data_IF_541365708625
#
_entry.id   IF_541365708625
#
_cell.length_a   1.000
_cell.length_b   1.000
_cell.length_c   1.000
_cell.angle_alpha   90.00
_cell.angle_beta   90.00
_cell.angle_gamma   90.00
#
_symmetry.space_group_name_H-M   'P 1'
#
loop_
_entity.id
_entity.type
_entity.pdbx_description
1 polymer ?
#
# COMPACT_ATOMS: atom_id res chain seq x y z
N UNK A 1 26.34 90.28 -29.96
CA UNK A 1 26.08 89.37 -29.78
C UNK A 1 25.23 89.15 -28.88
N UNK A 2 24.53 88.31 -29.23
CA UNK A 2 23.26 87.95 -28.75
C UNK A 2 22.93 86.57 -28.29
N UNK A 3 23.40 86.30 -26.93
CA UNK A 3 23.54 85.09 -26.38
C UNK A 3 21.97 84.23 -26.03
N UNK A 4 21.75 83.46 -26.73
CA UNK A 4 20.34 82.41 -26.84
C UNK A 4 20.45 81.73 -25.61
N UNK A 5 19.12 82.21 -24.91
CA UNK A 5 19.14 81.51 -23.37
C UNK A 5 18.89 80.34 -23.68
N UNK A 6 20.10 79.43 -22.92
CA UNK A 6 20.28 78.08 -23.06
C UNK A 6 18.49 77.15 -22.95
N UNK A 7 18.09 76.27 -23.32
CA UNK A 7 16.28 76.11 -23.32
C UNK A 7 16.26 74.93 -22.17
N UNK A 8 15.75 75.87 -21.29
CA UNK A 8 15.11 75.30 -19.81
C UNK A 8 14.57 73.80 -20.09
N UNK A 9 15.49 73.11 -19.46
CA UNK A 9 14.75 72.05 -19.38
C UNK A 9 13.85 71.84 -18.61
N UNK A 10 12.30 71.48 -18.77
CA UNK A 10 11.63 71.72 -17.79
C UNK A 10 11.09 69.31 -17.32
N UNK A 11 12.02 70.07 -16.16
CA UNK A 11 12.44 68.49 -15.63
C UNK A 11 10.68 68.02 -15.02
N UNK A 12 10.37 66.47 -15.72
CA UNK A 12 9.31 65.86 -15.10
C UNK A 12 9.25 65.68 -13.77
N UNK A 13 8.21 66.17 -12.70
CA UNK A 13 8.15 65.86 -11.47
C UNK A 13 9.06 64.43 -10.74
N UNK A 14 9.36 64.57 -9.88
CA UNK A 14 10.26 63.49 -9.40
C UNK A 14 8.80 61.93 -8.73
N UNK A 15 8.68 61.13 -9.76
CA UNK A 15 7.93 60.30 -9.48
C UNK A 15 7.84 59.49 -7.68
N UNK A 16 6.75 60.18 -7.01
CA UNK A 16 7.01 59.82 -5.54
C UNK A 16 7.63 58.71 -5.31
N UNK A 17 8.83 58.38 -4.95
CA UNK A 17 9.48 57.32 -4.24
C UNK A 17 8.62 56.54 -3.04
N UNK A 18 8.27 57.47 -2.31
CA UNK A 18 7.65 56.47 -1.26
C UNK A 18 5.87 55.73 -1.94
N UNK A 19 5.37 55.88 -3.13
CA UNK A 19 4.65 55.08 -3.91
C UNK A 19 5.25 53.58 -4.19
N UNK A 20 6.92 53.77 -4.76
CA UNK A 20 7.45 52.44 -4.89
C UNK A 20 7.70 51.58 -3.87
N UNK A 21 8.38 52.13 -2.70
CA UNK A 21 8.58 51.54 -1.42
C UNK A 21 6.90 50.64 -1.27
N UNK A 22 5.87 51.38 -0.69
CA UNK A 22 4.92 50.57 -0.35
C UNK A 22 4.41 49.33 -1.26
N UNK A 23 4.81 50.06 -2.83
CA UNK A 23 4.40 48.83 -3.85
C UNK A 23 5.53 47.25 -3.70
N UNK A 24 6.81 47.66 -3.48
CA UNK A 24 7.55 46.42 -3.34
C UNK A 24 6.86 45.67 -2.01
N UNK A 25 6.38 46.87 -0.95
CA UNK A 25 6.22 45.82 0.28
C UNK A 25 5.08 44.76 0.02
N UNK A 26 3.76 45.37 -0.41
CA UNK A 26 3.07 44.56 -1.17
C UNK A 26 2.92 43.66 -1.85
N UNK A 27 4.04 43.62 -2.85
CA UNK A 27 4.56 42.56 -3.92
C UNK A 27 5.15 41.75 -3.03
N UNK A 28 5.83 41.98 -2.03
CA UNK A 28 6.66 40.55 -1.19
C UNK A 28 5.79 40.03 0.12
N UNK A 29 4.88 40.87 0.18
CA UNK A 29 3.75 40.34 1.20
C UNK A 29 2.44 39.16 0.54
N UNK A 30 2.55 39.45 -0.82
CA UNK A 30 1.57 38.55 -1.55
C UNK A 30 2.22 38.23 -1.98
N UNK A 31 3.51 37.56 -2.56
CA UNK A 31 4.67 37.01 -2.59
C UNK A 31 4.22 35.48 -1.69
N UNK A 32 4.96 36.00 -0.15
CA UNK A 32 4.99 35.37 0.95
C UNK A 32 3.68 34.70 1.14
N UNK A 33 2.70 35.28 0.98
CA UNK A 33 1.24 34.87 1.24
C UNK A 33 1.07 33.72 0.10
N UNK A 34 1.43 34.11 -1.50
CA UNK A 34 0.93 32.92 -2.04
C UNK A 34 1.53 31.50 -1.68
N UNK A 35 3.31 31.57 -1.17
CA UNK A 35 4.11 30.72 -1.20
C UNK A 35 3.43 30.27 0.48
N UNK A 36 3.11 30.45 1.22
CA UNK A 36 2.06 30.11 2.02
C UNK A 36 1.36 29.28 1.58
N UNK A 37 0.53 29.29 1.07
CA UNK A 37 -0.69 28.99 0.64
C UNK A 37 -0.73 27.33 -0.13
N UNK A 38 0.23 27.93 -1.12
CA UNK A 38 1.17 27.13 -1.80
C UNK A 38 1.74 25.88 -0.85
N UNK A 39 1.89 26.24 0.06
CA UNK A 39 2.96 24.76 1.59
C UNK A 39 1.65 24.41 1.56
N UNK A 40 0.76 25.09 2.15
CA UNK A 40 -0.37 24.82 3.45
C UNK A 40 -1.55 23.65 2.18
N UNK A 41 -1.64 24.14 1.27
CA UNK A 41 -1.93 22.82 0.20
C UNK A 41 -1.62 22.08 -0.49
N UNK A 42 -0.12 21.71 -1.00
CA UNK A 42 0.38 20.77 -1.34
C UNK A 42 1.12 19.96 -0.53
N UNK A 43 1.46 20.67 0.86
CA UNK A 43 2.79 19.64 1.52
C UNK A 43 1.65 18.12 2.45
N UNK A 44 0.25 18.63 2.45
CA UNK A 44 -0.45 17.83 3.39
C UNK A 44 -0.80 16.28 1.91
N UNK A 45 -0.52 16.56 0.70
CA UNK A 45 -0.91 15.81 -0.71
C UNK A 45 0.62 15.05 -0.46
N UNK A 46 1.64 15.49 -0.76
CA UNK A 46 2.83 15.20 -0.69
C UNK A 46 3.29 14.40 0.38
N UNK A 47 2.85 14.59 1.78
CA UNK A 47 3.25 14.19 3.29
C UNK A 47 2.48 12.75 2.84
N UNK A 48 1.26 12.66 2.00
CA UNK A 48 0.32 11.51 2.14
C UNK A 48 0.97 10.66 1.12
N UNK A 49 1.90 10.55 0.00
CA UNK A 49 2.12 10.15 -1.14
C UNK A 49 3.93 9.75 -0.69
N UNK A 50 4.52 10.43 -0.02
CA UNK A 50 5.56 9.86 0.86
C UNK A 50 5.50 9.13 2.23
N UNK A 51 4.48 8.65 2.58
CA UNK A 51 3.80 8.06 3.32
C UNK A 51 3.25 6.75 2.96
N UNK A 52 2.80 6.89 2.15
CA UNK A 52 2.34 5.45 1.09
C UNK A 52 3.14 5.18 0.29
N UNK A 53 4.75 5.45 -0.24
CA UNK A 53 5.61 5.10 -1.06
C UNK A 53 6.59 4.28 0.13
N UNK A 54 6.11 5.08 1.14
CA UNK A 54 7.38 4.65 2.34
C UNK A 54 6.83 3.40 2.47
N UNK A 55 5.31 3.08 3.28
CA UNK A 55 5.13 1.74 3.65
C UNK A 55 4.82 0.81 2.64
N UNK A 56 4.71 0.87 0.94
CA UNK A 56 4.50 -0.01 0.11
C UNK A 56 6.15 -0.91 0.06
N UNK A 57 7.04 0.53 0.00
CA UNK A 57 8.45 -0.56 0.16
C UNK A 57 8.88 -1.38 1.75
N UNK A 58 8.43 -0.76 2.51
CA UNK A 58 8.53 -1.44 3.69
C UNK A 58 7.40 -3.34 3.35
N UNK A 59 6.50 -3.23 2.56
CA UNK A 59 5.67 -4.31 2.36
C UNK A 59 6.24 -5.31 1.01
N UNK A 60 6.83 -4.40 0.04
CA UNK A 60 7.48 -5.00 -0.94
C UNK A 60 8.81 -5.77 -0.54
N UNK A 61 9.50 -5.70 0.84
CA UNK A 61 10.42 -5.88 1.17
C UNK A 61 10.35 -6.91 2.51
N UNK A 62 9.08 -6.94 2.97
CA UNK A 62 9.04 -8.02 3.78
C UNK A 62 9.19 -9.45 3.55
N UNK A 63 9.32 -9.91 4.61
CA UNK A 63 9.39 -11.62 4.28
C UNK A 63 9.11 -11.86 5.84
N UNK A 64 7.84 -13.30 5.80
CA UNK A 64 7.37 -14.07 7.08
C UNK A 64 8.30 -14.85 6.96
N UNK A 65 8.58 -15.89 8.18
CA UNK A 65 8.85 -17.40 8.64
C UNK A 65 8.22 -17.77 7.51
N UNK A 66 8.96 -19.13 7.20
CA UNK A 66 7.29 -19.92 6.79
C UNK A 66 6.78 -20.71 7.83
N UNK A 67 6.95 -20.69 8.93
CA UNK A 67 6.49 -20.91 9.93
C UNK A 67 5.57 -20.15 10.59
N UNK A 68 5.42 -19.20 10.19
CA UNK A 68 4.85 -18.39 10.97
C UNK A 68 3.18 -18.53 10.43
N UNK A 69 2.61 -18.62 11.80
CA UNK A 69 0.95 -18.95 11.61
C UNK A 69 0.58 -17.56 11.52
N UNK A 70 -0.41 -17.65 10.45
CA UNK A 70 -0.98 -15.67 9.77
C UNK A 70 -2.78 -16.26 10.10
N UNK A 71 -3.55 -17.22 10.15
CA UNK A 71 -4.51 -17.48 10.68
C UNK A 71 -4.49 -19.13 11.31
N UNK A 72 -5.65 -18.85 12.27
CA UNK A 72 -5.81 -20.66 13.61
C UNK A 72 -7.26 -20.37 13.41
N UNK A 73 -8.07 -21.21 13.64
CA UNK A 73 -9.51 -21.44 13.79
C UNK A 73 -9.54 -22.68 15.36
N UNK A 74 -8.41 -22.90 15.34
CA UNK A 74 -8.47 -23.93 16.77
C UNK A 74 -8.12 -23.13 18.28
N UNK A 75 -9.08 -23.18 18.79
CA UNK A 75 -9.01 -22.62 20.00
C UNK A 75 -8.15 -22.65 20.70
N UNK A 76 -7.42 -23.63 20.97
CA UNK A 76 -6.47 -23.67 21.90
C UNK A 76 -5.29 -22.82 21.67
N UNK A 77 -5.18 -22.77 19.95
CA UNK A 77 -3.95 -22.16 19.41
C UNK A 77 -4.09 -20.25 19.54
N UNK A 78 -5.78 -20.23 18.97
CA UNK A 78 -6.30 -18.54 19.12
C UNK A 78 -5.05 -17.64 20.26
N UNK A 79 -5.36 -18.30 21.40
CA UNK A 79 -4.76 -17.34 22.24
C UNK A 79 -3.34 -16.54 22.14
N UNK A 80 -2.58 -17.44 21.48
CA UNK A 80 -1.27 -17.08 21.13
C UNK A 80 -1.17 -16.57 19.63
N UNK A 81 -2.10 -16.69 19.11
CA UNK A 81 -1.88 -15.61 17.86
C UNK A 81 -2.66 -14.07 18.06
N UNK A 82 -3.14 -14.11 19.12
CA UNK A 82 -4.06 -12.66 19.45
C UNK A 82 -3.17 -12.08 20.28
N UNK A 83 -1.65 -12.37 20.87
CA UNK A 83 -0.78 -11.85 21.81
C UNK A 83 0.42 -11.14 20.09
N UNK A 84 0.27 -11.24 19.50
CA UNK A 84 1.34 -10.93 18.17
C UNK A 84 2.29 -10.26 19.03
N UNK A 85 3.68 -10.26 18.24
CA UNK A 85 4.72 -9.47 17.96
C UNK A 85 3.91 -7.91 17.59
N UNK A 86 4.86 -6.87 18.09
CA UNK A 86 4.46 -5.34 17.50
C UNK A 86 4.85 -5.20 16.32
N UNK A 87 5.39 -6.09 15.05
CA UNK A 87 5.35 -6.56 13.92
C UNK A 87 3.75 -6.72 13.26
N UNK A 88 2.95 -7.14 13.99
CA UNK A 88 1.46 -7.39 13.63
C UNK A 88 0.20 -6.61 14.38
N UNK A 89 -0.59 -7.06 13.91
CA UNK A 89 -2.04 -6.79 14.33
C UNK A 89 -2.77 -7.73 14.55
N UNK A 90 -3.50 -8.26 15.84
CA UNK A 90 -4.30 -9.16 15.65
C UNK A 90 -5.72 -9.03 15.54
N UNK A 91 -6.30 -9.87 14.62
CA UNK A 91 -7.91 -9.29 14.38
C UNK A 91 -8.11 -10.52 14.75
N UNK A 92 -9.45 -10.63 15.53
CA UNK A 92 -10.94 -11.90 15.59
C UNK A 92 -11.62 -11.75 15.28
N UNK A 93 -12.07 -12.83 14.41
CA UNK A 93 -12.94 -12.26 13.42
C UNK A 93 -13.95 -14.08 13.25
N UNK A 94 -15.74 -13.44 14.08
CA UNK A 94 -16.43 -15.27 14.31
C UNK A 94 -15.23 -16.06 14.44
N UNK A 95 -14.28 -16.11 15.62
CA UNK A 95 -13.75 -16.97 16.66
C UNK A 95 -12.83 -17.70 15.71
N UNK A 96 -12.39 -17.10 15.35
CA UNK A 96 -11.27 -17.16 14.41
C UNK A 96 -10.14 -15.80 14.50
N UNK A 97 -8.59 -16.45 14.64
CA UNK A 97 -7.59 -15.29 14.70
C UNK A 97 -6.84 -15.27 13.53
N UNK A 98 -6.30 -14.33 13.45
CA UNK A 98 -5.97 -13.83 11.90
C UNK A 98 -4.71 -12.36 12.09
N UNK A 99 -3.50 -12.69 11.58
CA UNK A 99 -2.25 -11.75 11.33
C UNK A 99 -2.25 -10.61 10.49
N UNK A 100 -2.33 -9.59 10.70
CA UNK A 100 -2.05 -8.51 9.33
C UNK A 100 -0.51 -8.03 9.92
N UNK A 101 0.64 -8.02 8.69
CA UNK A 101 1.75 -6.57 8.97
C UNK A 101 1.19 -5.47 9.50
N UNK A 102 2.02 -4.84 10.22
CA UNK A 102 2.05 -3.43 10.62
C UNK A 102 1.78 -2.97 9.56
N UNK A 103 3.18 -2.49 8.74
CA UNK A 103 3.65 -1.93 7.50
C UNK A 103 2.17 -1.92 6.67
N UNK A 104 1.47 -3.46 6.26
CA UNK A 104 0.47 -3.18 5.78
C UNK A 104 -1.07 -2.74 6.43
N UNK A 105 -1.11 -2.64 7.29
CA UNK A 105 -2.31 -2.09 8.07
C UNK A 105 -2.15 -0.63 7.94
N UNK A 106 -0.94 0.10 7.76
CA UNK A 106 -0.80 1.47 7.46
C UNK A 106 -0.96 1.32 6.10
N UNK A 107 -0.85 0.63 4.86
CA UNK A 107 -0.81 0.81 3.39
C UNK A 107 -2.64 0.39 3.87
N UNK A 108 -3.19 -0.11 3.62
CA UNK A 108 -4.54 -0.43 2.85
C UNK A 108 -5.49 0.38 3.19
N UNK A 109 -6.44 0.87 2.50
CA UNK A 109 -7.75 1.24 2.02
C UNK A 109 -8.67 0.72 2.40
N UNK A 110 -8.66 -0.95 2.98
CA UNK A 110 -9.48 -1.83 2.76
C UNK A 110 -9.26 -2.54 4.25
N UNK A 111 -10.32 -3.01 4.62
CA UNK A 111 -10.33 -4.03 6.43
C UNK A 111 -10.41 -5.61 5.36
N UNK A 112 -8.53 -6.24 5.30
CA UNK A 112 -8.54 -7.47 5.42
C UNK A 112 -8.55 -7.78 6.66
N UNK A 113 -9.14 -9.03 6.82
CA UNK A 113 -8.99 -9.82 8.19
C UNK A 113 -7.75 -10.68 8.57
N UNK A 114 -6.80 -11.04 8.00
CA UNK A 114 -5.68 -11.62 7.73
C UNK A 114 -4.96 -11.59 6.56
N UNK A 115 -3.44 -11.98 6.42
CA UNK A 115 -2.65 -11.41 5.17
C UNK A 115 -1.63 -12.68 5.21
N UNK A 116 -2.52 -13.65 4.18
CA UNK A 116 -1.19 -14.70 3.87
C UNK A 116 -0.08 -14.41 2.97
N UNK A 117 -0.25 -13.58 2.11
CA UNK A 117 1.16 -13.16 1.51
C UNK A 117 1.13 -12.02 1.32
N UNK A 118 2.44 -11.33 1.51
CA UNK A 118 3.14 -9.76 0.58
C UNK A 118 4.13 -9.74 0.60
N UNK A 119 4.37 -9.67 -0.45
CA UNK A 119 6.02 -8.99 -0.89
C UNK A 119 5.79 -8.79 -2.09
N UNK A 120 7.37 -8.12 -3.18
CA UNK A 120 7.17 -7.23 -4.10
C UNK A 120 7.31 -9.03 -4.98
N UNK A 121 6.19 -9.38 -5.99
CA UNK A 121 6.79 -9.72 -7.18
C UNK A 121 6.74 -9.27 -8.67
N UNK A 122 7.57 -9.77 -9.24
CA UNK A 122 7.97 -9.41 -11.23
C UNK A 122 7.09 -10.33 -11.98
N UNK A 123 6.46 -9.69 -12.65
CA UNK A 123 5.37 -10.62 -14.14
C UNK A 123 6.82 -10.45 -15.16
N UNK A 124 6.09 -11.92 -15.57
CA UNK A 124 7.29 -11.89 -16.78
C UNK A 124 7.57 -10.98 -17.87
N UNK A 125 7.12 -10.14 -17.96
CA UNK A 125 7.63 -9.34 -18.79
C UNK A 125 8.40 -8.29 -18.12
N UNK A 126 8.91 -8.18 -15.94
CA UNK A 126 9.59 -7.68 -15.98
C UNK A 126 9.20 -6.42 -15.28
N UNK A 127 8.00 -6.47 -14.88
CA UNK A 127 7.51 -5.43 -14.27
C UNK A 127 6.88 -5.60 -12.43
N UNK A 128 7.38 -5.09 -11.74
CA UNK A 128 7.27 -5.10 -10.39
C UNK A 128 6.09 -4.90 -9.95
N UNK A 129 5.52 -5.55 -8.78
CA UNK A 129 4.15 -5.32 -8.35
C UNK A 129 4.25 -5.71 -6.61
N UNK A 130 3.52 -4.93 -5.77
CA UNK A 130 3.48 -5.31 -4.50
C UNK A 130 2.29 -6.30 -4.84
N UNK A 131 2.60 -7.67 -4.30
CA UNK A 131 1.52 -8.72 -4.30
C UNK A 131 0.79 -9.32 -2.78
N UNK A 132 -0.03 -8.85 -2.71
CA UNK A 132 -0.94 -9.05 -1.51
C UNK A 132 -1.49 -9.95 -1.50
N UNK A 133 -1.69 -11.52 -0.60
CA UNK A 133 -2.63 -12.51 -0.54
C UNK A 133 -4.11 -12.23 1.14
N UNK A 134 -4.76 -11.46 0.63
CA UNK A 134 -5.61 -11.38 1.93
C UNK A 134 -6.53 -12.92 1.98
N UNK A 135 -7.09 -12.90 3.29
CA UNK A 135 -7.35 -13.82 3.96
C UNK A 135 -8.93 -13.53 3.85
N UNK A 136 -10.32 -13.97 3.57
CA UNK A 136 -11.88 -13.16 4.00
C UNK A 136 -12.63 -14.30 3.86
N UNK A 137 -13.27 -14.63 4.72
CA UNK A 137 -14.53 -15.67 5.14
C UNK A 137 -15.66 -15.36 4.61
N UNK A 138 -16.04 -16.21 3.47
CA UNK A 138 -17.54 -15.73 2.55
C UNK A 138 -18.34 -16.39 3.25
N UNK A 139 -19.35 -15.48 4.07
CA UNK A 139 -21.02 -16.25 4.99
C UNK A 139 -20.65 -16.99 5.77
N UNK A 140 -21.57 -17.07 6.69
CA UNK A 140 -21.36 -18.17 7.84
C UNK A 140 -21.83 -19.30 6.85
N UNK A 141 -22.90 -19.46 6.18
CA UNK A 141 -23.47 -20.42 5.43
C UNK A 141 -22.25 -21.43 4.47
N UNK A 142 -21.77 -21.46 4.23
CA UNK A 142 -20.78 -21.60 2.80
C UNK A 142 -19.11 -22.26 3.71
N UNK A 143 -18.92 -21.04 4.62
CA UNK A 143 -17.57 -21.83 5.48
C UNK A 143 -16.14 -22.32 4.58
N UNK A 144 -16.39 -21.38 3.75
CA UNK A 144 -15.29 -21.17 2.94
C UNK A 144 -14.16 -20.07 3.17
N UNK A 145 -13.05 -20.50 3.60
CA UNK A 145 -11.84 -19.07 3.66
C UNK A 145 -11.05 -18.94 2.19
N UNK A 146 -11.54 -18.22 1.90
CA UNK A 146 -11.19 -17.24 0.55
C UNK A 146 -9.69 -16.59 0.29
N UNK A 147 -9.16 -16.97 -0.58
CA UNK A 147 -7.83 -16.35 -0.83
C UNK A 147 -7.73 -14.87 -2.01
N UNK A 148 -7.82 -13.82 -1.72
CA UNK A 148 -8.11 -12.86 -2.20
C UNK A 148 -6.84 -12.49 -2.44
N UNK A 149 -6.14 -11.93 -3.98
CA UNK A 149 -5.03 -12.07 -4.08
C UNK A 149 -5.02 -9.67 -4.94
N UNK A 150 -4.23 -8.99 -4.36
CA UNK A 150 -4.23 -7.69 -4.64
C UNK A 150 -3.08 -7.77 -5.34
N UNK A 151 -3.01 -7.10 -6.37
CA UNK A 151 -1.59 -6.64 -7.07
C UNK A 151 -1.72 -5.28 -7.56
N UNK A 152 -0.50 -4.41 -6.74
CA UNK A 152 -0.51 -3.02 -6.90
C UNK A 152 0.82 -2.26 -7.55
N UNK A 153 0.82 -1.30 -8.37
CA UNK A 153 1.42 -0.53 -9.16
C UNK A 153 2.61 -0.24 -7.96
N UNK A 154 4.05 0.02 -8.06
CA UNK A 154 4.85 0.84 -7.29
C UNK A 154 4.34 2.43 -7.49
N UNK A 155 4.26 2.82 -6.33
CA UNK A 155 4.30 4.18 -6.52
C UNK A 155 5.54 5.01 -6.50
N UNK A 156 5.32 5.99 -7.03
CA UNK A 156 6.75 6.99 -7.54
C UNK A 156 5.99 7.85 -7.08
N UNK A 157 7.23 8.82 -6.74
CA UNK A 157 7.11 10.55 -6.40
C UNK A 157 5.68 11.06 -7.24
N UNK A 158 5.86 10.79 -8.39
CA UNK A 158 5.13 11.75 -9.48
C UNK A 158 3.87 10.76 -9.78
N UNK A 159 3.96 9.66 -9.54
CA UNK A 159 2.16 9.24 -9.82
C UNK A 159 1.72 8.50 -8.57
N UNK A 160 0.50 8.70 -8.07
CA UNK A 160 0.30 8.37 -6.62
C UNK A 160 -0.41 6.86 -7.23
N UNK A 161 -0.80 5.91 -5.92
CA UNK A 161 -0.75 4.94 -5.85
C UNK A 161 -1.85 4.57 -6.67
N UNK A 162 -1.93 3.60 -7.74
CA UNK A 162 -2.65 2.82 -8.16
C UNK A 162 -3.08 1.07 -8.19
N UNK A 163 -4.13 0.69 -7.30
CA UNK A 163 -4.97 -0.26 -7.34
C UNK A 163 -5.20 -0.96 -8.49
N UNK A 164 -4.56 -1.97 -9.14
CA UNK A 164 -4.91 -2.77 -9.93
C UNK A 164 -6.42 -3.27 -9.76
N UNK A 165 -7.10 -3.00 -10.82
CA UNK A 165 -8.85 -4.02 -10.33
C UNK A 165 -7.77 -5.51 -10.74
N UNK A 166 -7.86 -6.23 -9.26
CA UNK A 166 -6.46 -7.86 -9.31
C UNK A 166 -8.15 -8.94 -9.49
N UNK A 167 -8.07 -9.09 -9.99
CA UNK A 167 -9.21 -10.87 -10.32
C UNK A 167 -8.25 -12.09 -9.72
N UNK A 168 -8.48 -12.34 -8.89
CA UNK A 168 -7.83 -13.38 -8.89
C UNK A 168 -8.77 -14.67 -9.42
N UNK A 169 -7.81 -15.85 -10.19
CA UNK A 169 -8.33 -16.74 -10.73
C UNK A 169 -7.59 -17.89 -9.97
N UNK A 170 -8.40 -18.93 -10.41
CA UNK A 170 -7.79 -20.78 -10.17
C UNK A 170 -8.84 -20.66 -8.83
N UNK A 171 -8.36 -22.30 -8.74
CA UNK A 171 -9.57 -23.41 -7.72
C UNK A 171 -8.70 -22.71 -6.52
N UNK A 172 -7.58 -22.88 -6.14
CA UNK A 172 -7.15 -22.31 -5.15
C UNK A 172 -7.32 -21.36 -4.27
N UNK A 173 -8.28 -20.34 -5.19
CA UNK A 173 -8.95 -19.38 -4.22
C UNK A 173 -9.73 -19.37 -2.80
N UNK A 174 -10.47 -20.63 -2.89
CA UNK A 174 -11.72 -20.75 -2.03
C UNK A 174 -11.01 -22.27 -1.87
N UNK A 175 -11.04 -22.27 -0.18
CA UNK A 175 -10.90 -23.35 0.52
C UNK A 175 -11.84 -23.91 1.23
N UNK A 176 -12.97 -25.06 0.94
CA UNK A 176 -14.19 -25.45 1.83
C UNK A 176 -13.02 -26.12 3.33
N UNK A 177 -14.48 -25.17 4.14
CA UNK A 177 -13.57 -25.49 5.66
C UNK A 177 -15.45 -25.83 6.34
N UNK A 178 -15.54 -27.42 6.81
CA UNK A 178 -16.81 -27.79 7.68
C UNK A 178 -16.91 -27.14 8.93
N UNK A 179 -17.75 -27.21 9.02
CA UNK A 179 -17.82 -26.72 10.91
C UNK A 179 -17.25 -28.09 11.64
N UNK A 180 -15.95 -27.59 12.27
CA UNK A 180 -15.26 -28.33 13.26
C UNK A 180 -13.82 -28.79 12.73
N UNK A 181 -14.04 -28.55 11.65
CA UNK A 181 -12.46 -28.51 11.09
C UNK A 181 -11.62 -27.47 11.27
N UNK A 182 -10.30 -28.36 11.91
CA UNK A 182 -9.00 -26.86 12.02
C UNK A 182 -8.24 -26.71 10.93
N UNK A 183 -8.64 -25.55 10.75
CA UNK A 183 -7.64 -24.83 9.60
C UNK A 183 -7.02 -23.89 9.78
N UNK A 184 -5.07 -24.02 9.40
CA UNK A 184 -4.23 -23.05 9.52
C UNK A 184 -3.40 -22.68 8.53
N UNK A 185 -3.37 -21.63 8.44
CA UNK A 185 -2.53 -20.93 7.08
C UNK A 185 -1.31 -20.22 7.99
N UNK A 186 -0.26 -20.79 7.17
CA UNK A 186 1.26 -20.44 7.10
C UNK A 186 1.59 -18.89 6.39
N UNK A 187 2.84 -18.16 6.27
CA UNK A 187 2.61 -16.97 5.66
C UNK A 187 3.70 -17.63 4.50
N UNK A 188 3.08 -17.04 3.59
CA UNK A 188 3.29 -17.30 2.37
C UNK A 188 4.91 -17.09 1.87
N UNK A 189 5.25 -17.88 0.79
CA UNK A 189 7.17 -17.80 0.58
C UNK A 189 7.50 -17.17 -0.93
N UNK A 190 8.27 -16.24 -1.31
CA UNK A 190 8.36 -16.00 -2.50
C UNK A 190 9.21 -16.91 -3.05
N UNK A 191 9.14 -18.01 -4.30
CA UNK A 191 9.49 -18.73 -4.73
C UNK A 191 11.60 -17.67 -5.15
N UNK A 192 12.43 -18.61 -4.65
CA UNK A 192 13.85 -18.11 -5.23
C UNK A 192 14.12 -17.78 -6.57
N UNK A 193 13.58 -18.71 -7.61
CA UNK A 193 13.90 -19.36 -8.71
C UNK A 193 13.16 -19.25 -9.99
N UNK A 194 11.83 -18.41 -9.38
CA UNK A 194 10.84 -17.56 -9.86
C UNK A 194 10.09 -16.93 -9.56
N UNK A 195 10.53 -15.53 -10.04
CA UNK A 195 10.25 -13.96 -9.01
C UNK A 195 8.58 -13.98 -9.71
N UNK A 196 8.12 -14.08 -10.33
CA UNK A 196 6.40 -14.19 -10.13
C UNK A 196 5.98 -15.17 -10.01
N UNK A 197 6.46 -16.02 -9.30
CA UNK A 197 5.58 -17.28 -8.42
C UNK A 197 6.08 -17.10 -6.90
N UNK A 198 4.90 -17.40 -5.65
CA UNK A 198 4.86 -17.64 -4.41
C UNK A 198 4.41 -19.34 -4.32
N UNK A 199 4.74 -18.87 -3.11
CA UNK A 199 3.82 -20.55 -2.26
C UNK A 199 3.17 -20.14 -0.81
N UNK A 200 1.67 -20.71 -0.73
CA UNK A 200 1.13 -20.45 0.67
C UNK A 200 0.63 -21.72 1.32
N UNK A 201 1.40 -22.30 2.18
CA UNK A 201 1.05 -23.88 3.12
C UNK A 201 -0.17 -23.49 4.10
N UNK A 202 -0.99 -24.31 3.99
CA UNK A 202 -1.63 -24.82 5.49
C UNK A 202 -1.84 -25.87 5.63
N UNK A 203 -2.76 -25.90 6.86
CA UNK A 203 -3.19 -27.34 7.52
C UNK A 203 -5.34 -27.46 7.12
N UNK A 204 -5.16 -28.72 6.71
CA UNK A 204 -6.75 -28.55 7.07
C UNK A 204 -6.86 -30.12 8.18
N UNK A 205 -7.22 -30.35 9.02
CA UNK A 205 -6.81 -31.31 10.07
C UNK A 205 -5.53 -31.95 9.91
N UNK A 206 -5.14 -31.32 10.31
CA UNK A 206 -3.26 -32.12 9.86
C UNK A 206 -2.63 -32.71 8.96
N UNK A 207 -3.25 -32.05 7.71
CA UNK A 207 -2.97 -32.30 6.55
C UNK A 207 -2.36 -31.39 6.13
N UNK A 208 -0.88 -31.42 5.51
CA UNK A 208 -0.48 -30.06 4.31
C UNK A 208 -0.77 -30.54 3.04
N UNK A 209 -1.03 -29.06 3.28
CA UNK A 209 -1.30 -28.73 1.36
C UNK A 209 -0.47 -27.69 0.96
N UNK A 210 -0.36 -27.11 0.09
CA UNK A 210 -0.23 -25.68 -0.27
C UNK A 210 -0.91 -25.66 -1.49
N UNK A 211 -0.47 -24.31 -1.66
CA UNK A 211 -1.55 -23.35 -3.02
C UNK A 211 -0.02 -22.82 -3.80
N UNK A 212 -0.29 -22.37 -4.74
CA UNK A 212 0.89 -22.22 -5.44
C UNK A 212 0.00 -20.85 -6.44
N UNK A 213 0.92 -19.55 -6.32
CA UNK A 213 0.44 -18.24 -6.68
C UNK A 213 1.92 -18.05 -7.86
N UNK A 214 0.77 -17.26 -8.81
CA UNK A 214 1.47 -16.43 -9.57
C UNK A 214 0.96 -14.98 -10.15
N UNK A 215 2.23 -14.36 -10.61
CA UNK A 215 1.78 -12.74 -11.01
C UNK A 215 1.91 -12.85 -11.59
N UNK A 216 0.98 -12.92 -13.24
CA UNK A 216 0.87 -12.46 -14.65
C UNK A 216 1.15 -11.11 -14.87
N UNK A 217 1.11 -11.49 -16.36
CA UNK A 217 1.40 -9.61 -17.20
C UNK A 217 -0.15 -9.10 -16.94
N UNK A 218 -0.44 -7.69 -16.96
CA UNK A 218 -1.25 -7.07 -16.43
C UNK A 218 -2.07 -6.88 -14.76
N UNK A 219 -0.69 -7.39 -14.05
CA UNK A 219 -1.26 -7.07 -12.52
C UNK A 219 -2.08 -8.61 -12.03
N UNK A 220 -2.70 -9.87 -12.56
CA UNK A 220 -3.29 -10.84 -12.65
C UNK A 220 -2.36 -11.64 -12.05
N UNK A 221 -3.19 -12.22 -10.83
CA UNK A 221 -2.71 -12.87 -9.93
C UNK A 221 -3.44 -14.19 -10.02
N UNK A 222 -3.13 -15.48 -10.44
CA UNK A 222 -3.47 -16.89 -10.23
C UNK A 222 -2.90 -17.51 -9.10
N UNK A 223 -3.99 -18.39 -8.18
CA UNK A 223 -3.95 -18.88 -7.39
C UNK A 223 -4.58 -20.60 -7.90
N UNK A 224 -3.66 -21.52 -7.47
CA UNK A 224 -3.90 -22.74 -7.63
C UNK A 224 -3.71 -23.67 -6.62
N UNK A 225 -4.56 -24.95 -6.27
CA UNK A 225 -4.48 -25.59 -5.36
C UNK A 225 -2.56 -26.88 -5.42
N UNK A 226 -1.83 -27.11 -5.40
CA UNK A 226 -0.49 -27.62 -5.57
C UNK A 226 -1.09 -29.48 -5.41
N UNK A 227 -1.34 -30.69 -6.73
CA UNK A 227 -1.68 -31.84 -6.70
C UNK A 227 -0.73 -32.45 -5.78
#
# INVERSE_FOLDING_TARGET
>A
MTTDPSPQLDYAPALPMLRRARMRRWITAGSALLLLAGIITLAPRAARRLQFAYWQRQCMSYAAPPTQVVHDNDPVEIPKLIAPPLSYDGSLAIGRAFLIPAAYRRLLVNSSVGTAFLHERVTPQGEARLVAVDLYTTSLRTNTMGFLANALDPSTTVRGPRALLTVTRGDGANVAVQPGDVFRVFAGQPDPKDASHFTIDYLLNGTRYTLDGWLKDGGVVIIEARD
#
